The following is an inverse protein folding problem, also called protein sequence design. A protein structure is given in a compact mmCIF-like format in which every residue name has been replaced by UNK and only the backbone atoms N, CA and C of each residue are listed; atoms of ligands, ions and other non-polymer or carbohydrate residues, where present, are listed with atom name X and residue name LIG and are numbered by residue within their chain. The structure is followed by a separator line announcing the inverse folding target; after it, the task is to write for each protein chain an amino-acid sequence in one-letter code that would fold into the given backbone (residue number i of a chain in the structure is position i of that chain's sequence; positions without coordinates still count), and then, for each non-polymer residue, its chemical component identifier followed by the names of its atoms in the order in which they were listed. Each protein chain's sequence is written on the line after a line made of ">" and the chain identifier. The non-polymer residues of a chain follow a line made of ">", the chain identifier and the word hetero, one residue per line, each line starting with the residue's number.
data_IF_288619492664
#
_entry.id   IF_288619492664
#
_cell.length_a   1.000
_cell.length_b   1.000
_cell.length_c   1.000
_cell.angle_alpha   90.00
_cell.angle_beta   90.00
_cell.angle_gamma   90.00
#
_symmetry.space_group_name_H-M   'P 1'
#
loop_
_entity.id
_entity.type
_entity.pdbx_description
1 polymer ?
#
# COMPACT_ATOMS: atom_id res chain seq x y z
N UNK A 1 14.18 12.64 -3.36
CA UNK A 1 14.24 14.55 -3.09
C UNK A 1 15.39 15.32 -3.16
N UNK A 2 15.69 16.04 -3.89
CA UNK A 2 16.82 17.12 -3.73
C UNK A 2 16.67 17.53 -2.21
N UNK A 3 18.09 18.55 -1.76
CA UNK A 3 17.65 19.29 -0.57
C UNK A 3 17.95 21.15 -0.94
N UNK A 4 18.88 21.75 -1.08
CA UNK A 4 19.21 23.22 -1.96
C UNK A 4 17.83 23.42 -2.52
N UNK A 5 17.18 24.42 -1.95
CA UNK A 5 15.61 24.70 -2.62
C UNK A 5 14.89 23.72 -2.66
N UNK A 6 14.24 22.80 -2.34
CA UNK A 6 13.63 21.61 -2.05
C UNK A 6 13.71 21.53 -0.45
N UNK A 7 14.29 21.10 0.11
CA UNK A 7 13.76 20.74 1.56
C UNK A 7 14.74 22.11 2.57
N UNK A 8 15.01 22.91 1.86
CA UNK A 8 15.53 24.12 2.18
C UNK A 8 15.19 25.12 1.60
N UNK A 9 15.25 26.30 2.07
CA UNK A 9 14.90 27.71 1.33
C UNK A 9 15.98 27.99 -0.33
N UNK A 10 16.92 27.12 0.00
CA UNK A 10 18.10 27.80 -1.28
C UNK A 10 18.83 28.62 -0.85
N UNK A 11 18.62 29.17 -0.29
CA UNK A 11 19.69 30.03 0.73
C UNK A 11 21.22 29.34 1.08
N UNK A 12 21.94 29.85 0.38
CA UNK A 12 23.47 29.34 1.35
C UNK A 12 24.25 30.53 2.36
N UNK A 13 24.11 30.29 3.71
CA UNK A 13 24.35 30.42 4.56
C UNK A 13 26.17 30.50 4.34
N UNK A 14 26.75 31.47 4.58
CA UNK A 14 28.55 31.08 4.41
C UNK A 14 28.85 32.46 5.59
N UNK A 15 30.23 31.34 6.54
CA UNK A 15 30.62 32.29 7.39
C UNK A 15 32.46 31.78 6.71
N UNK A 16 33.49 32.44 7.41
CA UNK A 16 34.94 32.55 7.51
C UNK A 16 35.37 30.86 7.37
N UNK A 17 34.98 29.85 7.22
CA UNK A 17 34.97 28.21 7.18
C UNK A 17 34.31 27.68 6.25
N UNK A 18 33.68 27.99 5.88
CA UNK A 18 32.81 27.35 4.97
C UNK A 18 30.86 27.64 5.21
N UNK A 19 30.66 26.82 4.83
CA UNK A 19 28.92 26.65 5.28
C UNK A 19 28.46 26.85 6.91
N UNK A 20 28.22 27.73 7.21
CA UNK A 20 27.99 27.91 8.72
C UNK A 20 26.16 27.44 9.32
N UNK A 21 25.56 27.15 8.28
CA UNK A 21 23.35 27.09 8.68
C UNK A 21 23.19 26.35 7.32
N UNK A 22 21.95 25.78 7.59
CA UNK A 22 21.01 25.32 6.68
C UNK A 22 19.48 25.62 7.50
N UNK A 23 18.10 26.27 6.78
CA UNK A 23 17.37 26.07 7.51
C UNK A 23 16.35 24.92 7.06
N UNK A 24 15.87 24.36 8.09
CA UNK A 24 14.97 23.35 7.49
C UNK A 24 14.00 23.89 8.20
N UNK A 25 12.58 23.18 7.44
CA UNK A 25 10.73 23.33 8.30
C UNK A 25 10.72 22.21 8.93
N UNK A 26 10.05 22.34 10.34
CA UNK A 26 10.09 21.06 11.39
C UNK A 26 8.93 20.53 10.78
N UNK A 27 7.92 21.06 9.76
CA UNK A 27 6.53 20.16 8.89
C UNK A 27 7.25 19.67 7.79
N UNK A 28 8.22 19.98 7.24
CA UNK A 28 8.71 18.95 6.22
C UNK A 28 9.60 17.83 7.04
N UNK A 29 10.14 17.63 7.69
CA UNK A 29 10.75 16.61 8.94
C UNK A 29 9.76 15.93 9.30
N UNK A 30 8.61 16.41 9.90
CA UNK A 30 7.50 15.42 10.20
C UNK A 30 6.53 14.86 9.43
N UNK A 31 6.60 15.34 8.12
CA UNK A 31 5.87 14.99 7.20
C UNK A 31 6.81 13.69 6.67
N UNK A 32 8.04 13.49 7.25
CA UNK A 32 9.29 12.44 6.20
C UNK A 32 8.71 11.50 7.48
N UNK A 33 9.19 11.85 8.54
CA UNK A 33 9.46 10.89 9.82
C UNK A 33 7.72 10.33 10.19
N UNK A 34 6.75 11.04 10.17
CA UNK A 34 5.37 10.04 10.27
C UNK A 34 3.88 10.02 9.61
N UNK A 35 4.51 10.70 8.76
CA UNK A 35 3.79 10.51 7.23
C UNK A 35 4.39 9.44 6.78
N UNK A 36 5.63 9.51 5.53
CA UNK A 36 6.17 9.09 4.40
C UNK A 36 6.63 7.79 5.17
N UNK A 37 7.40 7.47 5.71
CA UNK A 37 7.93 5.95 6.29
C UNK A 37 7.32 5.39 7.15
N UNK A 38 6.13 5.63 7.84
CA UNK A 38 4.88 5.05 8.13
C UNK A 38 3.80 4.41 7.14
N UNK A 39 3.74 5.24 5.86
CA UNK A 39 3.41 4.66 4.69
C UNK A 39 4.03 3.47 3.83
N UNK A 40 5.25 3.23 4.43
CA UNK A 40 6.13 2.05 3.33
C UNK A 40 6.88 2.76 2.75
N UNK A 41 7.20 3.96 2.67
CA UNK A 41 8.02 5.13 1.45
C UNK A 41 9.42 5.27 1.58
N UNK A 42 10.14 4.64 1.15
CA UNK A 42 11.55 4.77 1.52
C UNK A 42 12.07 6.22 1.14
N UNK A 43 12.28 7.18 1.98
CA UNK A 43 12.78 8.48 1.67
C UNK A 43 14.17 8.26 1.40
N UNK A 44 14.50 9.00 0.26
CA UNK A 44 15.95 9.41 -0.60
C UNK A 44 16.50 10.41 -1.03
N UNK A 45 17.47 10.81 -0.39
CA UNK A 45 18.35 11.93 -0.69
C UNK A 45 19.52 12.09 -1.61
N UNK A 46 19.35 13.14 -2.97
CA UNK A 46 20.48 12.84 -4.00
C UNK A 46 20.37 14.10 -4.29
N UNK A 47 21.77 14.70 -3.66
CA UNK A 47 21.95 16.29 -3.48
C UNK A 47 23.49 16.55 -4.29
N UNK A 48 23.74 17.52 -5.05
CA UNK A 48 24.97 17.92 -5.28
C UNK A 48 25.93 18.51 -4.83
N UNK A 49 25.52 19.36 -3.24
CA UNK A 49 26.37 19.53 -2.67
C UNK A 49 26.62 18.45 -1.37
N UNK A 50 27.96 18.67 -0.48
CA UNK A 50 28.38 18.13 0.41
C UNK A 50 27.97 18.61 1.76
N UNK A 51 27.20 18.24 2.96
CA UNK A 51 26.87 19.10 3.97
C UNK A 51 26.69 18.50 5.33
N UNK A 52 27.78 18.44 6.47
CA UNK A 52 27.19 17.80 7.72
C UNK A 52 25.82 18.06 8.33
N UNK A 53 25.80 19.15 8.02
CA UNK A 53 24.30 19.58 8.67
C UNK A 53 23.00 19.08 7.88
N UNK A 54 23.17 18.68 6.43
CA UNK A 54 22.38 17.56 5.76
C UNK A 54 22.51 15.95 6.16
N UNK A 55 24.01 15.80 6.19
CA UNK A 55 23.82 14.90 7.33
C UNK A 55 23.19 13.98 8.28
N UNK A 56 23.20 15.12 9.64
CA UNK A 56 22.81 15.42 10.74
C UNK A 56 21.09 15.08 10.45
N UNK A 57 20.72 16.64 10.19
CA UNK A 57 19.31 16.07 9.55
C UNK A 57 18.70 14.91 8.97
N UNK A 58 19.21 14.50 7.95
CA UNK A 58 19.16 12.94 7.55
C UNK A 58 18.55 11.98 9.15
N UNK A 59 19.54 12.13 9.80
CA UNK A 59 19.70 11.46 10.88
C UNK A 59 18.60 11.35 11.74
N UNK A 60 18.68 12.62 12.11
CA UNK A 60 17.48 13.00 12.98
C UNK A 60 15.42 12.24 12.48
N UNK A 61 15.33 12.82 11.09
CA UNK A 61 14.32 12.56 10.54
C UNK A 61 13.91 11.38 10.19
N UNK A 62 15.28 10.60 10.26
CA UNK A 62 14.82 9.12 10.22
C UNK A 62 15.64 8.57 8.51
N UNK A 63 16.12 9.47 8.02
CA UNK A 63 16.61 9.40 6.41
C UNK A 63 17.77 8.46 6.43
N UNK A 64 18.05 7.08 6.39
CA UNK A 64 18.93 6.21 5.94
C UNK A 64 19.74 6.26 4.89
N UNK A 65 18.99 6.36 3.88
CA UNK A 65 19.71 6.82 2.13
C UNK A 65 19.54 7.93 2.01
N UNK A 66 20.79 8.44 1.95
CA UNK A 66 21.40 9.72 1.40
C UNK A 66 22.80 9.60 0.38
N UNK A 67 22.72 10.72 -0.69
CA UNK A 67 23.76 10.59 -0.96
C UNK A 67 24.04 12.09 -1.27
N UNK A 68 25.46 12.33 -0.93
CA UNK A 68 26.01 13.73 -1.12
C UNK A 68 26.47 14.17 -1.98
N UNK A 69 26.84 15.40 -2.63
CA UNK A 69 27.89 15.58 -3.87
C UNK A 69 28.27 14.61 -4.87
N UNK A 70 26.91 14.42 -4.98
CA UNK A 70 26.42 13.94 -6.67
C UNK A 70 26.67 14.90 -7.69
N UNK A 71 27.19 14.30 -8.80
CA UNK A 71 27.45 14.90 -9.78
C UNK A 71 26.41 14.27 -11.26
N UNK A 72 26.22 13.40 -10.80
CA UNK A 72 25.12 12.85 -11.98
C UNK A 72 23.62 11.63 -10.87
N UNK A 73 22.97 12.64 -10.91
CA UNK A 73 21.38 12.25 -9.78
C UNK A 73 21.17 11.10 -10.49
N UNK A 74 20.78 10.97 -12.06
CA UNK A 74 20.20 10.15 -12.77
C UNK A 74 21.02 8.12 -12.73
N UNK A 75 22.46 8.03 -12.79
CA UNK A 75 23.20 7.29 -12.47
C UNK A 75 22.54 6.68 -10.75
N UNK A 76 22.55 7.46 -9.80
CA UNK A 76 22.48 7.10 -8.66
C UNK A 76 21.25 7.08 -8.28
N UNK A 77 20.39 7.49 -9.02
CA UNK A 77 18.71 7.13 -8.57
C UNK A 77 18.80 5.39 -9.48
N UNK A 78 19.25 5.31 -10.50
CA UNK A 78 18.73 3.95 -11.02
C UNK A 78 19.95 3.09 -10.46
N UNK A 79 21.20 3.67 -10.10
CA UNK A 79 21.78 2.04 -8.78
C UNK A 79 20.89 1.88 -7.75
N UNK A 80 20.52 2.67 -6.99
CA UNK A 80 19.74 2.75 -5.77
C UNK A 80 18.32 1.74 -6.39
N UNK A 81 17.57 2.20 -7.49
CA UNK A 81 16.34 1.10 -7.42
C UNK A 81 16.84 0.01 -7.93
N UNK A 82 18.33 -0.38 -8.77
CA UNK A 82 18.41 -1.86 -9.10
C UNK A 82 18.72 -2.61 -7.69
N UNK A 83 19.61 -2.20 -6.42
CA UNK A 83 20.36 -2.53 -5.56
C UNK A 83 19.24 -2.85 -4.51
N UNK A 84 18.35 -1.82 -4.43
CA UNK A 84 16.82 -2.43 -4.06
C UNK A 84 15.41 -2.43 -4.32
N UNK A 85 15.63 -3.53 -5.59
CA UNK A 85 14.80 -4.38 -6.28
C UNK A 85 13.87 -2.98 -6.85
N UNK A 86 13.39 -1.80 -6.73
CA UNK A 86 12.52 -0.76 -7.21
C UNK A 86 12.58 -0.74 -8.71
N UNK A 87 11.57 -0.20 -9.52
CA UNK A 87 11.61 0.62 -10.59
C UNK A 87 11.04 2.15 -10.80
N UNK A 88 10.83 3.01 -11.69
CA UNK A 88 11.10 4.02 -12.19
C UNK A 88 9.49 4.68 -11.74
N UNK A 89 8.57 3.57 -12.22
CA UNK A 89 6.95 4.13 -12.12
C UNK A 89 7.07 4.28 -10.29
N UNK A 90 7.41 3.09 -9.61
CA UNK A 90 7.05 3.87 -7.99
C UNK A 90 7.62 4.69 -7.54
N UNK A 91 8.90 6.15 -8.35
CA UNK A 91 9.52 6.65 -7.39
C UNK A 91 8.87 7.67 -7.72
N UNK A 92 8.69 8.85 -6.32
CA UNK A 92 8.70 10.31 -6.15
C UNK A 92 9.59 10.59 -6.41
N UNK A 93 9.32 11.92 -7.33
CA UNK A 93 10.89 12.79 -6.77
C UNK A 93 10.30 14.10 -7.04
N UNK A 94 11.06 14.94 -5.65
CA UNK A 94 10.61 16.67 -5.74
C UNK A 94 11.90 16.82 -5.61
N UNK A 95 12.04 18.09 -6.59
CA UNK A 95 13.27 19.17 -6.75
C UNK A 95 12.71 20.42 -7.34
N UNK A 96 13.37 21.31 -7.92
CA UNK A 96 13.30 22.62 -7.32
C UNK A 96 13.89 23.45 -8.76
N UNK A 97 15.12 22.86 -9.30
CA UNK A 97 15.93 23.66 -10.52
C UNK A 97 16.33 22.61 -11.80
N UNK A 98 16.82 23.41 -12.45
CA UNK A 98 17.36 22.96 -13.51
C UNK A 98 18.79 21.39 -13.33
N UNK A 99 19.10 21.11 -12.24
CA UNK A 99 20.16 20.40 -11.79
C UNK A 99 19.44 18.71 -11.30
N UNK A 100 17.91 19.00 -11.60
CA UNK A 100 16.99 18.04 -11.34
C UNK A 100 15.95 17.72 -12.41
N UNK A 101 16.03 18.44 -13.66
CA UNK A 101 15.19 18.12 -14.72
C UNK A 101 15.65 16.31 -15.35
N UNK A 102 16.51 15.87 -15.32
CA UNK A 102 16.81 14.73 -16.27
C UNK A 102 16.38 13.85 -15.15
N UNK A 103 16.13 14.05 -13.79
CA UNK A 103 15.64 12.85 -12.99
C UNK A 103 14.03 12.88 -13.22
N UNK A 104 13.51 14.38 -12.99
CA UNK A 104 12.26 14.79 -13.08
C UNK A 104 11.61 14.27 -14.41
N UNK A 105 12.35 14.43 -15.61
CA UNK A 105 11.82 14.16 -17.01
C UNK A 105 12.25 12.22 -16.81
N UNK A 106 12.73 11.44 -16.35
CA UNK A 106 12.97 10.44 -16.58
C UNK A 106 11.92 9.31 -15.45
N UNK A 107 11.40 10.20 -14.43
CA UNK A 107 10.57 9.63 -13.45
C UNK A 107 9.06 9.56 -13.94
N UNK A 108 9.10 10.93 -14.44
CA UNK A 108 7.64 10.87 -15.22
C UNK A 108 7.58 10.50 -16.31
N UNK A 109 8.40 10.22 -17.41
CA UNK A 109 8.23 9.38 -18.64
C UNK A 109 7.93 8.20 -18.08
N UNK A 110 8.37 7.44 -16.99
CA UNK A 110 8.32 6.15 -16.85
C UNK A 110 6.92 5.83 -15.92
N UNK A 111 6.08 6.59 -15.62
CA UNK A 111 4.93 6.56 -14.70
C UNK A 111 5.23 6.97 -13.34
N UNK A 112 6.51 7.09 -12.78
CA UNK A 112 6.46 8.15 -11.64
C UNK A 112 6.22 9.39 -11.21
N UNK A 113 5.60 9.73 -10.04
CA UNK A 113 5.35 11.26 -9.68
C UNK A 113 6.12 12.39 -9.50
N UNK A 114 5.92 13.15 -10.14
CA UNK A 114 6.91 14.82 -9.64
C UNK A 114 5.81 15.46 -9.04
N UNK A 115 7.12 16.24 -7.81
CA UNK A 115 6.27 17.53 -6.98
C UNK A 115 7.71 18.36 -7.13
N UNK A 116 7.06 19.30 -7.00
CA UNK A 116 7.70 20.52 -7.03
C UNK A 116 7.44 22.06 -6.03
N UNK A 117 8.31 22.37 -5.20
CA UNK A 117 7.38 23.67 -4.83
C UNK A 117 7.50 24.38 -5.57
N UNK A 118 6.33 25.89 -4.98
CA UNK A 118 5.80 26.99 -5.60
C UNK A 118 7.13 27.38 -6.43
N UNK A 119 7.89 27.66 -5.58
CA UNK A 119 8.90 28.69 -6.24
C UNK A 119 10.18 28.04 -7.04
N UNK A 120 9.97 26.83 -7.31
CA UNK A 120 10.48 25.89 -8.28
C UNK A 120 10.88 26.52 -9.87
N UNK A 121 11.92 26.30 -10.55
CA UNK A 121 11.85 27.15 -11.91
C UNK A 121 10.71 26.43 -12.74
N UNK A 122 10.50 27.49 -13.61
CA UNK A 122 9.13 27.34 -14.71
C UNK A 122 9.17 25.88 -15.68
N UNK A 123 10.33 25.43 -15.99
CA UNK A 123 10.43 23.77 -16.48
C UNK A 123 10.29 22.99 -16.07
N UNK A 124 10.61 22.59 -14.46
CA UNK A 124 10.14 21.79 -13.29
C UNK A 124 8.80 21.77 -13.10
N UNK A 125 8.27 22.81 -13.33
CA UNK A 125 6.47 22.95 -12.74
C UNK A 125 5.43 22.66 -13.96
N UNK A 126 6.36 23.11 -15.05
CA UNK A 126 5.57 22.53 -15.81
C UNK A 126 5.95 20.70 -16.13
N UNK A 127 6.77 20.07 -15.67
CA UNK A 127 6.97 18.90 -15.75
C UNK A 127 6.24 18.12 -14.40
N UNK A 128 5.65 18.91 -13.17
CA UNK A 128 5.82 18.38 -11.93
C UNK A 128 3.96 17.65 -12.05
N UNK A 129 3.68 17.07 -11.62
CA UNK A 129 1.91 16.31 -11.59
C UNK A 129 1.40 16.69 -9.87
N UNK A 130 2.29 17.68 -9.52
CA UNK A 130 2.39 18.47 -8.50
C UNK A 130 3.01 19.27 -7.86
N UNK A 131 2.29 21.05 -8.09
CA UNK A 131 3.23 21.87 -7.22
C UNK A 131 2.59 21.99 -6.10
N UNK A 132 3.40 22.49 -5.25
CA UNK A 132 2.83 22.71 -3.94
C UNK A 132 2.67 24.27 -4.07
N UNK A 133 1.42 24.73 -3.03
CA UNK A 133 1.74 26.48 -2.51
C UNK A 133 2.26 27.05 -1.84
N UNK A 134 3.53 25.69 -1.12
CA UNK A 134 4.34 26.19 -0.33
C UNK A 134 5.64 26.46 -1.52
N UNK A 135 6.61 27.36 -0.29
CA UNK A 135 8.12 27.27 -0.99
C UNK A 135 8.70 26.45 -0.41
N UNK A 136 10.48 25.93 -1.24
CA UNK A 136 10.85 24.94 -0.68
C UNK A 136 11.71 25.40 1.01
N UNK A 137 11.73 24.52 1.62
CA UNK A 137 12.11 24.77 3.03
C UNK A 137 10.76 25.10 3.82
N UNK A 138 9.74 25.70 3.41
CA UNK A 138 8.88 26.30 4.32
C UNK A 138 7.61 25.27 3.81
N UNK A 139 7.61 24.42 4.00
CA UNK A 139 6.23 23.00 4.14
C UNK A 139 5.51 22.39 2.69
N UNK A 140 6.84 23.26 1.60
CA UNK A 140 6.25 22.24 0.62
C UNK A 140 6.58 20.79 0.02
N UNK A 141 7.57 20.16 0.76
CA UNK A 141 7.47 18.56 0.83
C UNK A 141 6.91 18.26 1.51
N UNK A 142 6.50 19.36 3.17
CA UNK A 142 5.24 18.47 3.52
C UNK A 142 3.93 18.25 2.63
N UNK A 143 3.39 19.06 2.24
CA UNK A 143 2.29 19.30 1.31
C UNK A 143 2.64 17.83 -0.05
N UNK A 144 3.70 17.78 -0.47
CA UNK A 144 3.72 16.59 -1.45
C UNK A 144 3.20 15.07 -0.88
N UNK A 145 4.13 15.29 0.26
CA UNK A 145 4.12 13.38 1.01
C UNK A 145 2.55 13.49 1.27
N UNK A 146 1.91 14.69 1.69
CA UNK A 146 0.16 14.26 2.13
C UNK A 146 -0.27 14.58 0.59
N UNK A 147 -0.09 14.88 -0.46
CA UNK A 147 -0.83 14.28 -1.73
C UNK A 147 -0.13 13.38 -1.93
N UNK A 148 0.93 12.40 -1.78
CA UNK A 148 1.31 11.00 -2.09
C UNK A 148 0.72 10.06 -1.19
N UNK A 149 0.75 10.43 0.17
CA UNK A 149 -0.05 9.50 0.57
C UNK A 149 -1.22 9.68 0.74
N UNK A 150 -2.22 10.62 0.44
CA UNK A 150 -3.79 10.63 0.04
C UNK A 150 -3.91 10.16 -1.29
N UNK A 151 -2.85 10.08 -2.62
CA UNK A 151 -3.17 9.32 -3.87
C UNK A 151 -2.56 7.88 -3.37
N UNK A 152 -1.65 7.63 -2.47
CA UNK A 152 -1.11 6.03 -2.73
C UNK A 152 -2.99 5.60 -1.99
N UNK A 153 -3.28 6.14 -0.98
CA UNK A 153 -4.53 5.57 -0.65
C UNK A 153 -5.89 5.60 -1.43
N UNK A 154 -5.57 6.64 -2.70
CA UNK A 154 -6.93 6.39 -3.76
C UNK A 154 -6.66 5.92 -4.84
N UNK A 155 -4.96 5.52 -5.34
CA UNK A 155 -4.30 4.47 -6.01
C UNK A 155 -5.16 2.56 -5.54
N UNK A 156 -4.88 2.66 -3.99
CA UNK A 156 -5.56 1.81 -3.66
C UNK A 156 -6.98 1.43 -3.72
N UNK A 157 -7.76 2.90 -3.81
CA UNK A 157 -9.11 3.04 -3.99
C UNK A 157 -9.46 2.67 -5.30
N UNK A 158 -8.68 2.81 -6.69
CA UNK A 158 -8.72 3.18 -8.55
C UNK A 158 -8.16 1.80 -8.70
N UNK A 159 -7.55 1.02 -7.55
CA UNK A 159 -7.15 -0.44 -8.46
C UNK A 159 -8.21 -1.00 -8.66
N UNK A 160 -8.09 -2.11 -9.81
CA UNK A 160 -9.27 -2.44 -10.36
C UNK A 160 -9.59 -3.28 -9.00
N UNK A 161 -11.00 -4.06 -9.34
CA UNK A 161 -11.06 -5.19 -8.33
C UNK A 161 -9.88 -6.57 -8.21
N UNK A 162 -9.50 -6.80 -9.00
CA UNK A 162 -8.92 -7.93 -9.39
C UNK A 162 -7.23 -7.27 -8.48
N UNK A 163 -6.89 -6.05 -8.99
CA UNK A 163 -5.21 -5.95 -8.65
C UNK A 163 -5.90 -5.80 -6.91
N UNK A 164 -6.93 -4.99 -6.12
CA UNK A 164 -7.57 -5.23 -4.89
C UNK A 164 -7.53 -6.49 -4.26
N UNK A 165 -7.99 -7.62 -4.71
CA UNK A 165 -7.92 -8.89 -4.55
C UNK A 165 -6.42 -9.32 -4.30
N UNK A 166 -5.60 -9.14 -5.49
CA UNK A 166 -4.06 -9.68 -5.70
C UNK A 166 -3.34 -9.03 -4.40
N UNK A 167 -3.58 -7.57 -4.17
CA UNK A 167 -2.89 -7.23 -3.24
C UNK A 167 -3.38 -7.58 -1.91
N UNK A 168 -4.10 -7.73 -1.24
CA UNK A 168 -4.94 -8.09 -0.23
C UNK A 168 -4.84 -10.09 0.44
N UNK A 169 -4.87 -10.61 -1.04
CA UNK A 169 -4.02 -11.91 -1.09
C UNK A 169 -2.55 -11.88 -0.62
N UNK A 170 -1.76 -11.05 -1.20
CA UNK A 170 0.12 -10.91 -1.17
C UNK A 170 0.33 -10.36 0.63
N UNK A 171 -0.61 -9.45 1.20
CA UNK A 171 -0.51 -9.38 2.14
C UNK A 171 -1.04 -10.19 3.14
N UNK A 172 -2.03 -10.91 3.26
CA UNK A 172 -2.80 -11.69 3.91
C UNK A 172 -0.98 -13.30 3.89
N UNK A 173 -1.03 -13.49 2.75
CA UNK A 173 0.67 -14.47 2.51
C UNK A 173 1.36 -14.08 3.33
N UNK A 174 1.78 -12.65 4.03
CA UNK A 174 2.57 -12.06 4.55
C UNK A 174 2.22 -12.53 6.27
N UNK A 175 1.26 -12.52 6.55
CA UNK A 175 0.95 -12.25 8.01
C UNK A 175 1.90 -13.06 8.69
N UNK A 176 2.27 -12.68 9.95
CA UNK A 176 3.12 -13.14 11.00
C UNK A 176 1.95 -14.04 11.74
N UNK A 177 2.75 -14.64 13.30
CA UNK A 177 2.01 -15.66 13.89
C UNK A 177 1.18 -14.68 14.77
N UNK A 178 2.08 -13.45 15.01
CA UNK A 178 0.71 -12.07 15.64
C UNK A 178 0.36 -11.48 15.49
N UNK A 179 -0.30 -11.37 14.46
CA UNK A 179 -1.12 -11.02 13.22
C UNK A 179 -2.39 -11.95 13.28
N UNK A 180 -2.00 -12.96 13.53
CA UNK A 180 -3.14 -13.99 13.59
C UNK A 180 -4.06 -14.29 14.69
N UNK A 181 -3.94 -13.14 15.43
CA UNK A 181 -5.14 -13.66 16.67
C UNK A 181 -6.43 -13.34 16.08
N UNK A 182 -7.12 -14.16 17.28
CA UNK A 182 -8.53 -14.74 16.76
C UNK A 182 -9.80 -12.88 16.85
N UNK A 183 -10.16 -12.70 15.63
CA UNK A 183 -11.05 -11.88 15.52
C UNK A 183 -10.72 -11.00 14.33
N UNK A 184 -11.51 -9.94 14.46
CA UNK A 184 -11.66 -8.61 13.14
C UNK A 184 -10.35 -7.40 13.11
N UNK A 185 -9.46 -7.41 12.15
CA UNK A 185 -8.29 -6.69 11.72
C UNK A 185 -8.67 -5.69 10.73
N UNK A 186 -8.98 -4.56 10.70
CA UNK A 186 -8.74 -3.46 9.77
C UNK A 186 -7.59 -3.04 9.49
N UNK A 187 -7.37 -3.02 8.23
CA UNK A 187 -6.21 -2.98 6.93
C UNK A 187 -6.09 -1.36 7.06
N UNK A 188 -7.44 -1.35 5.97
CA UNK A 188 -7.77 0.06 5.58
C UNK A 188 -9.11 0.29 5.17
N UNK A 189 -9.60 1.47 4.44
CA UNK A 189 -11.39 1.73 4.53
C UNK A 189 -12.25 0.36 3.43
N UNK A 190 -10.96 -0.08 2.58
CA UNK A 190 -11.41 -1.14 1.71
C UNK A 190 -11.35 -2.24 1.75
N UNK A 191 -10.89 -2.96 3.03
CA UNK A 191 -10.15 -4.15 3.32
C UNK A 191 -9.68 -4.46 4.50
N UNK A 192 -10.39 -5.60 5.21
CA UNK A 192 -10.32 -6.04 6.58
C UNK A 192 -10.06 -7.36 6.34
N UNK A 193 -9.37 -8.21 7.29
CA UNK A 193 -9.62 -9.64 7.76
C UNK A 193 -10.05 -10.10 8.99
N UNK A 194 -10.48 -11.36 8.83
CA UNK A 194 -11.76 -11.83 10.05
C UNK A 194 -10.53 -13.27 9.84
N UNK A 195 -10.05 -13.26 11.40
CA UNK A 195 -9.19 -14.43 11.53
C UNK A 195 -10.06 -15.57 12.62
N UNK A 196 -10.17 -16.62 12.45
CA UNK A 196 -11.38 -17.66 12.77
C UNK A 196 -10.60 -18.98 13.10
N UNK A 197 -11.14 -19.39 13.83
CA UNK A 197 -10.48 -20.72 14.65
C UNK A 197 -12.01 -21.15 15.08
N UNK A 198 -12.09 -22.79 14.16
CA UNK A 198 -13.82 -23.64 14.64
C UNK A 198 -13.50 -24.82 14.59
N UNK A 199 -14.49 -25.96 14.15
CA UNK A 199 -14.45 -27.25 14.04
C UNK A 199 -15.60 -27.45 12.88
N UNK A 200 -14.49 -28.11 11.91
CA UNK A 200 -14.97 -28.49 10.74
C UNK A 200 -16.72 -29.58 11.02
N UNK A 201 -17.86 -29.70 10.60
CA UNK A 201 -18.83 -30.60 10.67
C UNK A 201 -18.96 -31.26 9.50
N UNK A 202 -19.01 -33.01 9.68
CA UNK A 202 -19.58 -33.64 9.12
C UNK A 202 -20.87 -33.62 7.87
N UNK A 203 -21.60 -33.09 8.93
CA UNK A 203 -23.12 -32.38 8.23
C UNK A 203 -22.56 -31.14 8.05
N UNK A 204 -22.70 -30.39 6.76
CA UNK A 204 -22.67 -29.25 6.75
C UNK A 204 -23.66 -28.41 6.69
N UNK A 205 -24.08 -26.92 7.13
CA UNK A 205 -24.50 -26.17 7.74
C UNK A 205 -25.82 -26.06 6.40
N UNK A 206 -26.87 -26.34 6.20
CA UNK A 206 -28.25 -26.45 5.22
C UNK A 206 -27.90 -25.68 3.99
N UNK A 207 -27.56 -24.66 4.50
CA UNK A 207 -27.37 -23.30 3.51
C UNK A 207 -25.70 -22.63 2.71
N UNK A 208 -26.21 -22.44 1.53
CA UNK A 208 -25.15 -21.66 0.92
C UNK A 208 -25.30 -20.21 1.45
N UNK A 209 -24.40 -19.53 1.39
CA UNK A 209 -23.92 -17.91 1.94
C UNK A 209 -23.49 -17.03 1.10
N UNK A 210 -23.91 -15.98 0.30
CA UNK A 210 -22.86 -14.71 -0.43
C UNK A 210 -22.97 -13.62 -0.13
N UNK A 211 -21.82 -12.80 -0.65
CA UNK A 211 -21.87 -11.66 0.34
C UNK A 211 -22.16 -10.76 -1.12
N UNK A 212 -22.86 -9.25 -0.72
CA UNK A 212 -22.68 -8.35 -1.86
C UNK A 212 -22.43 -6.82 -2.11
N UNK A 213 -21.22 -6.79 -0.48
CA UNK A 213 -20.46 -6.07 -0.69
C UNK A 213 -18.99 -6.16 -0.54
N UNK A 214 -18.80 -7.20 -1.00
CA UNK A 214 -17.22 -7.73 -0.70
C UNK A 214 -17.00 -9.05 -1.59
N UNK A 215 -15.71 -9.03 -2.07
CA UNK A 215 -15.04 -10.47 -2.17
C UNK A 215 -14.40 -10.49 -0.95
N UNK A 216 -14.56 -12.18 -0.76
CA UNK A 216 -14.12 -12.91 -0.16
C UNK A 216 -12.52 -13.70 -0.60
N UNK A 217 -11.27 -13.32 0.30
CA UNK A 217 -10.48 -13.77 0.36
C UNK A 217 -10.48 -15.16 1.35
N UNK A 218 -10.20 -16.45 1.25
CA UNK A 218 -10.59 -17.64 2.16
C UNK A 218 -8.95 -18.31 2.21
N UNK A 219 -8.45 -18.28 3.13
CA UNK A 219 -7.02 -18.96 3.35
C UNK A 219 -7.08 -19.62 4.55
N UNK A 220 -6.45 -20.93 4.84
CA UNK A 220 -6.31 -22.07 5.76
C UNK A 220 -4.83 -21.74 6.37
N UNK A 221 -4.95 -21.62 7.33
CA UNK A 221 -3.69 -21.63 7.76
C UNK A 221 -3.49 -22.59 8.66
N UNK A 222 -4.36 -23.13 9.35
CA UNK A 222 -3.89 -24.98 9.52
C UNK A 222 -5.02 -25.68 10.02
N UNK A 223 -5.01 -27.51 9.52
CA UNK A 223 -6.26 -27.80 9.34
C UNK A 223 -6.54 -28.65 7.75
N UNK A 224 -7.95 -28.61 8.06
CA UNK A 224 -7.92 -29.46 6.46
C UNK A 224 -9.71 -28.76 5.82
N UNK A 225 -10.37 -28.11 5.18
CA UNK A 225 -11.10 -28.04 4.85
C UNK A 225 -12.15 -28.14 3.72
N UNK A 226 -13.03 -28.49 3.31
CA UNK A 226 -13.64 -28.64 2.35
C UNK A 226 -14.79 -27.49 1.96
N UNK A 227 -14.54 -26.65 0.88
CA UNK A 227 -15.61 -25.36 0.49
C UNK A 227 -16.70 -25.86 -0.51
N UNK A 228 -17.61 -25.90 -0.50
CA UNK A 228 -18.22 -26.18 -1.73
C UNK A 228 -18.90 -24.62 -2.16
N UNK A 229 -18.79 -24.50 -3.58
CA UNK A 229 -19.23 -23.35 -4.50
C UNK A 229 -19.89 -23.40 -5.32
N UNK A 230 -21.08 -22.57 -5.82
CA UNK A 230 -22.21 -22.62 -6.63
C UNK A 230 -22.63 -21.28 -7.35
N UNK A 231 -23.00 -20.88 -8.20
CA UNK A 231 -23.27 -19.71 -8.97
C UNK A 231 -24.75 -19.16 -8.37
N UNK A 232 -24.26 -18.02 -7.67
CA UNK A 232 -25.81 -17.65 -7.13
C UNK A 232 -27.19 -17.81 -7.99
N UNK A 233 -26.79 -17.18 -9.54
CA UNK A 233 -27.79 -17.62 -10.17
C UNK A 233 -28.76 -19.34 -10.46
N UNK A 234 -27.78 -19.90 -9.88
CA UNK A 234 -27.90 -21.68 -9.79
C UNK A 234 -29.01 -21.89 -8.51
N UNK A 235 -29.12 -21.11 -7.82
CA UNK A 235 -29.88 -21.31 -6.29
C UNK A 235 -31.00 -20.26 -6.09
N UNK A 236 -31.93 -20.50 -5.10
CA UNK A 236 -33.39 -20.61 -4.44
C UNK A 236 -32.85 -19.69 -2.95
N UNK A 237 -33.14 -18.64 -3.15
CA UNK A 237 -33.40 -17.61 -2.04
C UNK A 237 -34.02 -18.16 -0.92
N UNK A 238 -33.17 -18.60 0.72
CA UNK A 238 -34.02 -18.80 1.55
C UNK A 238 -34.08 -17.82 2.46
N UNK A 239 -33.12 -16.88 2.74
CA UNK A 239 -33.33 -15.69 2.98
C UNK A 239 -32.90 -14.42 2.21
N UNK A 240 -33.33 -13.52 2.30
CA UNK A 240 -33.29 -12.21 1.70
C UNK A 240 -31.78 -11.47 2.14
N UNK A 241 -30.89 -10.46 1.40
CA UNK A 241 -30.01 -9.67 1.87
C UNK A 241 -30.02 -9.47 3.78
N UNK A 242 -29.23 -9.49 4.32
CA UNK A 242 -29.26 -9.33 5.75
C UNK A 242 -28.01 -8.20 5.42
N UNK A 243 -28.46 -7.05 5.92
CA UNK A 243 -27.66 -5.58 5.63
C UNK A 243 -27.03 -5.87 7.05
N UNK A 244 -26.77 -6.79 8.15
CA UNK A 244 -26.23 -6.87 9.19
C UNK A 244 -24.85 -7.61 9.26
N UNK A 245 -25.34 -8.40 8.81
CA UNK A 245 -24.11 -9.92 8.47
C UNK A 245 -23.79 -9.91 7.35
N UNK A 246 -24.39 -8.86 6.37
CA UNK A 246 -23.86 -9.13 4.97
C UNK A 246 -24.39 -10.24 4.17
N UNK A 247 -24.96 -11.09 4.10
CA UNK A 247 -25.29 -11.96 3.48
C UNK A 247 -26.59 -12.38 3.03
N UNK A 248 -26.79 -12.98 2.20
CA UNK A 248 -27.81 -14.11 1.53
C UNK A 248 -27.55 -15.30 1.44
N UNK A 249 -28.69 -15.90 1.92
CA UNK A 249 -28.50 -17.21 2.66
C UNK A 249 -29.60 -18.30 1.25
N UNK A 250 -29.17 -19.23 1.04
CA UNK A 250 -29.59 -20.06 0.29
C UNK A 250 -29.63 -21.28 0.18
N UNK A 251 -31.08 -22.12 -0.47
CA UNK A 251 -31.61 -23.64 0.08
C UNK A 251 -30.06 -24.23 -0.49
N UNK A 252 -30.18 -25.51 0.24
CA UNK A 252 -29.29 -26.42 -0.55
C UNK A 252 -29.50 -26.94 -1.45
N UNK A 253 -27.83 -27.01 -2.45
CA UNK A 253 -27.86 -27.42 -4.09
C UNK A 253 -27.12 -28.49 -3.59
N UNK A 254 -26.80 -29.74 -4.94
CA UNK A 254 -26.45 -30.74 -4.50
C UNK A 254 -25.62 -30.58 -5.65
N UNK A 255 -25.69 -29.64 -6.72
CA UNK A 255 -24.98 -29.81 -8.07
C UNK A 255 -23.48 -28.51 -7.53
N UNK A 256 -22.84 -28.63 -6.54
CA UNK A 256 -21.80 -27.53 -6.05
C UNK A 256 -20.49 -28.13 -6.57
N UNK A 257 -19.56 -26.99 -7.05
CA UNK A 257 -17.95 -27.57 -6.98
C UNK A 257 -17.97 -27.64 -5.57
N UNK A 258 -16.51 -28.45 -5.50
CA UNK A 258 -16.14 -28.74 -4.29
C UNK A 258 -14.44 -28.28 -4.31
N UNK A 259 -13.87 -27.55 -3.44
CA UNK A 259 -12.45 -27.07 -3.33
C UNK A 259 -11.67 -27.41 -2.12
N UNK A 260 -10.83 -28.34 -1.56
CA UNK A 260 -10.03 -28.99 -0.71
C UNK A 260 -9.10 -28.07 -0.17
N UNK A 261 -9.81 -26.93 0.86
CA UNK A 261 -8.04 -26.14 1.21
C UNK A 261 -7.56 -26.68 2.38
N UNK A 262 -6.01 -26.29 2.21
CA UNK A 262 -4.99 -27.09 2.79
C UNK A 262 -4.32 -25.80 3.66
N UNK A 263 -3.49 -25.83 4.65
CA UNK A 263 -2.35 -25.07 5.08
C UNK A 263 -1.70 -23.88 3.87
N UNK A 264 -1.65 -22.94 3.79
CA UNK A 264 -1.18 -21.89 2.26
C UNK A 264 -2.33 -21.86 1.40
N UNK A 265 -3.94 -22.92 0.72
CA UNK A 265 -4.43 -22.67 0.39
C UNK A 265 -5.21 -21.73 0.25
N UNK A 266 -5.42 -20.76 -0.37
CA UNK A 266 -6.23 -19.69 -0.65
C UNK A 266 -7.74 -19.94 -1.99
N UNK A 267 -8.52 -19.68 -1.39
CA UNK A 267 -9.62 -19.46 -2.39
C UNK A 267 -10.61 -17.91 -2.63
N UNK A 268 -10.49 -17.45 -3.81
CA UNK A 268 -10.72 -16.09 -3.83
C UNK A 268 -12.55 -15.96 -4.31
N UNK A 269 -13.50 -15.55 -3.87
CA UNK A 269 -14.88 -15.97 -3.73
C UNK A 269 -15.67 -14.33 -4.11
N UNK A 270 -16.04 -14.16 -5.25
CA UNK A 270 -17.13 -13.36 -5.94
C UNK A 270 -18.53 -13.57 -5.00
N UNK A 271 -19.13 -11.97 -5.62
CA UNK A 271 -20.58 -12.19 -5.12
C UNK A 271 -21.57 -13.32 -5.55
N UNK A 272 -21.43 -13.59 -6.82
CA UNK A 272 -21.90 -14.47 -7.78
C UNK A 272 -21.41 -16.25 -7.22
N UNK A 273 -20.45 -16.32 -6.18
CA UNK A 273 -20.08 -18.03 -5.71
C UNK A 273 -20.58 -17.77 -4.41
N UNK A 274 -21.88 -18.35 -4.42
CA UNK A 274 -22.45 -19.32 -3.41
C UNK A 274 -21.62 -19.97 -2.20
N UNK A 275 -21.13 -20.22 -1.33
CA UNK A 275 -20.17 -20.83 -0.11
C UNK A 275 -20.44 -21.41 0.69
N UNK A 276 -20.26 -22.67 1.22
CA UNK A 276 -20.28 -23.07 2.20
C UNK A 276 -19.21 -24.23 2.75
N UNK A 277 -18.98 -24.33 4.10
CA UNK A 277 -17.92 -25.03 4.44
C UNK A 277 -18.49 -26.15 5.08
N UNK A 278 -17.69 -27.36 5.17
CA UNK A 278 -17.63 -28.84 5.08
C UNK A 278 -16.81 -29.79 5.46
N UNK A 279 -16.68 -30.74 6.42
CA UNK A 279 -15.90 -31.23 6.99
C UNK A 279 -15.23 -32.10 5.52
N UNK A 280 -13.78 -32.31 5.58
CA UNK A 280 -13.19 -33.51 4.54
C UNK A 280 -13.36 -34.68 5.12
N UNK A 281 -13.84 -35.26 3.81
CA UNK A 281 -14.25 -36.78 3.96
C UNK A 281 -14.72 -37.36 5.30
N UNK A 282 -15.92 -36.35 5.50
CA UNK A 282 -16.62 -36.02 6.95
C UNK A 282 -15.94 -36.51 7.93
N UNK A 283 -14.87 -35.95 7.77
CA UNK A 283 -14.10 -36.01 9.47
C UNK A 283 -13.95 -34.63 9.92
N UNK A 284 -14.23 -34.34 10.99
CA UNK A 284 -14.29 -32.98 11.49
C UNK A 284 -13.03 -32.74 12.37
N UNK A 285 -12.50 -31.62 12.25
CA UNK A 285 -11.16 -31.56 12.27
C UNK A 285 -10.86 -30.07 13.03
N UNK A 286 -9.41 -29.19 13.83
CA UNK A 286 -10.30 -27.98 14.02
C UNK A 286 -9.31 -27.42 12.94
N UNK A 287 -9.85 -26.26 12.72
CA UNK A 287 -9.11 -25.51 11.23
C UNK A 287 -8.73 -23.99 11.88
N UNK A 288 -7.76 -23.29 11.29
CA UNK A 288 -7.64 -21.87 11.56
C UNK A 288 -7.54 -21.19 10.17
N UNK A 289 -8.61 -20.03 10.00
CA UNK A 289 -8.46 -19.43 8.98
C UNK A 289 -8.77 -17.91 9.04
N UNK A 290 -7.92 -17.35 7.96
CA UNK A 290 -8.44 -16.28 7.47
C UNK A 290 -9.12 -16.01 6.62
N UNK A 291 -10.18 -14.63 7.07
CA UNK A 291 -11.51 -14.63 5.74
C UNK A 291 -10.66 -12.73 5.46
N UNK A 292 -10.29 -12.76 4.02
CA UNK A 292 -10.06 -11.45 3.82
C UNK A 292 -11.63 -10.95 3.19
N UNK A 293 -11.95 -10.00 3.89
CA UNK A 293 -13.28 -8.80 3.08
C UNK A 293 -12.48 -7.66 2.02
N UNK A 294 -12.79 -7.75 0.60
CA UNK A 294 -12.29 -6.62 0.14
C UNK A 294 -14.00 -6.09 -0.63
N UNK A 295 -14.01 -4.92 0.12
CA UNK A 295 -14.85 -3.76 -0.63
C UNK A 295 -15.20 -3.72 -1.85
N UNK A 296 -16.44 -3.78 -2.64
CA UNK A 296 -16.72 -3.66 -3.85
C UNK A 296 -17.26 -2.69 -4.14
N UNK A 297 -16.94 -1.43 -4.52
CA UNK A 297 -17.54 -0.19 -4.18
C UNK A 297 -18.91 0.14 -5.04
#
# INVERSE_FOLDING_TARGET
>A
MDVDGTLTDGKIYMGSNGELMKAFNIKDGCGIHDLLIPAGIIPLIITGRKSEIVANRCKEIGIVHFFQGVGDKVATLLQFLADNGGNLSEVAYVGDDLNDLTCIRMVKENGGVVGAPSNACQQVKELANFVSEYVGGDGAVRDFIEYLVSNNNKQLVQASLEERCINAYEYICQLKEEDLTIGLHEVNEGFYYNVQEYETKANPTKHFESHCKYVDIQMLISGVEKLQIVDVNKLQVETPYDNVKERILYYPNDNSASVILRPGSAVILYPKDAHRTVAFNENPCKVKKVVGKIKID
#
